data_IF_092699002906
#
_entry.id   IF_092699002906
#
_cell.length_a   1.000
_cell.length_b   1.000
_cell.length_c   1.000
_cell.angle_alpha   90.00
_cell.angle_beta   90.00
_cell.angle_gamma   90.00
#
_symmetry.space_group_name_H-M   'P 1'
#
loop_
_entity.id
_entity.type
_entity.pdbx_description
1 polymer ?
#
# COMPACT_ATOMS: atom_id res chain seq x y z
N UNK A 1 -12.08 -0.44 -15.80
CA UNK A 1 -10.73 -0.57 -15.66
C UNK A 1 -10.73 -1.31 -14.48
N UNK A 2 -10.53 -3.10 -14.34
CA UNK A 2 -10.37 -3.46 -12.87
C UNK A 2 -9.10 -3.02 -12.38
N UNK A 3 -9.03 -2.79 -11.34
CA UNK A 3 -7.81 -2.39 -10.15
C UNK A 3 -7.50 -3.53 -9.70
N UNK A 4 -6.24 -4.09 -10.04
CA UNK A 4 -5.23 -5.43 -10.02
C UNK A 4 -4.51 -4.94 -8.13
N UNK A 5 -4.75 -5.80 -7.56
CA UNK A 5 -4.54 -5.50 -6.00
C UNK A 5 -3.64 -6.59 -5.50
N UNK A 6 -2.58 -6.16 -4.45
CA UNK A 6 -2.06 -7.60 -3.36
C UNK A 6 -2.98 -7.33 -2.58
N UNK A 7 -3.35 -8.96 -2.26
CA UNK A 7 -3.39 -9.55 -0.75
C UNK A 7 -2.32 -9.59 -0.40
N UNK A 8 -1.94 -9.43 1.00
CA UNK A 8 -0.48 -10.26 2.21
C UNK A 8 -1.20 -10.67 3.10
N UNK A 9 -0.87 -11.51 3.12
CA UNK A 9 -0.53 -12.85 4.26
C UNK A 9 0.64 -12.91 5.50
N UNK A 10 0.32 -13.22 6.17
CA UNK A 10 1.71 -13.38 7.46
C UNK A 10 2.91 -13.44 6.92
N UNK A 11 2.95 -14.31 5.68
CA UNK A 11 3.99 -14.99 5.28
C UNK A 11 4.65 -13.68 4.16
N UNK A 12 5.48 -12.56 4.24
CA UNK A 12 5.64 -11.85 3.70
C UNK A 12 6.32 -12.24 2.29
N UNK A 13 7.03 -13.46 1.89
CA UNK A 13 7.02 -13.97 0.74
C UNK A 13 6.27 -14.78 -0.38
N UNK A 14 5.50 -15.88 0.61
CA UNK A 14 4.87 -16.64 0.09
C UNK A 14 3.48 -16.41 0.17
N UNK A 15 3.01 -15.26 0.95
CA UNK A 15 1.61 -14.82 1.15
C UNK A 15 1.27 -13.17 0.60
N UNK A 16 1.74 -13.17 -0.35
CA UNK A 16 1.47 -12.38 -1.61
C UNK A 16 0.53 -12.99 -2.72
N UNK A 17 -0.22 -12.47 -2.99
CA UNK A 17 -1.60 -13.06 -4.31
C UNK A 17 -1.94 -11.38 -4.90
N UNK A 18 -2.05 -11.84 -6.08
CA UNK A 18 -2.48 -10.92 -6.92
C UNK A 18 -4.08 -11.04 -6.92
N UNK A 19 -5.05 -10.15 -6.81
CA UNK A 19 -6.26 -10.07 -6.73
C UNK A 19 -6.50 -9.56 -7.90
N UNK A 20 -7.37 -10.10 -8.92
CA UNK A 20 -7.91 -9.67 -10.44
C UNK A 20 -9.28 -8.87 -10.42
N UNK A 21 -9.55 -8.37 -10.96
CA UNK A 21 -10.68 -7.91 -11.51
C UNK A 21 -11.53 -7.31 -10.37
N UNK A 22 -11.01 -6.25 -9.46
CA UNK A 22 -11.40 -5.86 -7.88
C UNK A 22 -11.62 -4.66 -8.36
N UNK A 23 -12.80 -3.86 -8.71
CA UNK A 23 -13.05 -2.62 -8.44
C UNK A 23 -13.90 -2.82 -6.98
N UNK A 24 -12.97 -1.89 -6.19
CA UNK A 24 -12.86 -1.86 -4.83
C UNK A 24 -14.63 -1.04 -4.79
N UNK A 25 -14.57 0.05 -5.32
CA UNK A 25 -15.58 0.78 -5.26
C UNK A 25 -17.26 0.15 -5.48
N UNK A 26 -16.82 -1.15 -6.10
CA UNK A 26 -18.41 -2.09 -6.37
C UNK A 26 -18.49 -3.25 -5.22
N UNK A 27 -17.31 -3.85 -4.91
CA UNK A 27 -17.21 -5.68 -4.94
C UNK A 27 -17.01 -5.39 -3.51
N UNK A 28 -17.87 -5.14 -2.82
CA UNK A 28 -18.07 -5.69 -1.38
C UNK A 28 -17.99 -7.24 -0.87
N UNK A 29 -18.27 -8.19 -2.44
CA UNK A 29 -18.91 -8.89 -2.26
C UNK A 29 -17.36 -10.17 -2.68
N UNK A 30 -16.59 -8.82 -3.38
CA UNK A 30 -15.20 -9.95 -4.05
C UNK A 30 -14.41 -9.62 -2.69
N UNK A 31 -14.48 -8.47 -1.92
CA UNK A 31 -13.57 -8.13 -0.51
C UNK A 31 -14.34 -9.30 0.46
N UNK A 32 -15.13 -9.91 0.69
CA UNK A 32 -15.80 -10.85 1.25
C UNK A 32 -15.08 -12.03 1.11
N UNK A 33 -15.47 -12.65 -0.73
CA UNK A 33 -14.75 -13.55 -1.10
C UNK A 33 -13.36 -13.78 -0.49
N UNK A 34 -12.47 -12.97 -0.90
CA UNK A 34 -10.94 -12.77 -0.34
C UNK A 34 -10.84 -12.74 1.17
N UNK A 35 -11.70 -12.64 2.09
CA UNK A 35 -11.55 -12.72 3.31
C UNK A 35 -10.96 -11.37 3.62
N UNK A 36 -10.64 -9.80 2.84
CA UNK A 36 -10.16 -9.23 3.18
C UNK A 36 -10.75 -8.54 4.45
N UNK A 37 -10.12 -8.29 5.48
CA UNK A 37 -10.23 -7.48 6.76
C UNK A 37 -9.84 -5.90 6.55
N UNK A 38 -8.57 -6.09 6.07
CA UNK A 38 -7.94 -4.53 5.60
C UNK A 38 -7.92 -4.23 4.33
N UNK A 39 -7.85 -2.99 4.58
CA UNK A 39 -7.83 -2.26 2.77
C UNK A 39 -6.62 -0.97 3.02
N UNK A 40 -5.83 -0.52 2.26
CA UNK A 40 -4.65 0.40 1.87
C UNK A 40 -5.33 1.16 0.58
N UNK A 41 -6.00 2.28 0.30
CA UNK A 41 -5.48 2.83 -0.56
C UNK A 41 -4.51 4.26 -1.08
N UNK A 42 -3.82 3.97 -1.65
CA UNK A 42 -2.93 4.80 -2.04
C UNK A 42 -3.49 5.65 -3.55
N UNK A 43 -4.37 6.32 -3.27
CA UNK A 43 -5.03 7.55 -4.26
C UNK A 43 -5.60 8.39 -3.58
N UNK A 44 -5.72 9.48 -4.36
CA UNK A 44 -6.45 11.09 -4.19
C UNK A 44 -7.85 10.31 -3.26
N UNK A 45 -8.76 11.44 -2.74
CA UNK A 45 -9.71 11.41 -1.57
C UNK A 45 -10.92 11.15 -2.54
N UNK A 46 -11.11 11.78 -3.50
CA UNK A 46 -12.64 11.26 -4.85
C UNK A 46 -12.55 9.66 -5.42
N UNK A 47 -11.35 9.09 -5.38
CA UNK A 47 -10.74 7.43 -5.45
C UNK A 47 -11.14 6.86 -4.73
N UNK A 48 -11.08 6.76 -3.06
CA UNK A 48 -11.53 6.20 -2.20
C UNK A 48 -12.28 5.51 -2.32
N UNK A 49 -13.15 4.03 -2.13
CA UNK A 49 -14.09 3.26 -2.29
C UNK A 49 -14.89 3.81 -1.14
N UNK A 50 -16.28 3.40 -0.94
CA UNK A 50 -17.01 3.75 -0.03
C UNK A 50 -17.40 2.36 0.10
N UNK A 51 -16.96 1.75 1.68
CA UNK A 51 -16.99 0.69 2.27
C UNK A 51 -18.44 0.96 3.52
N UNK A 52 -18.94 -0.41 2.74
CA UNK A 52 -19.92 -0.88 4.05
C UNK A 52 -19.61 -0.59 5.51
N UNK A 53 -20.48 0.10 6.32
CA UNK A 53 -20.08 0.00 7.52
C UNK A 53 -20.26 -0.72 8.58
N UNK A 54 -21.20 -2.04 7.84
CA UNK A 54 -21.30 -3.54 8.30
C UNK A 54 -20.40 -4.72 7.75
N UNK A 55 -19.57 -3.69 6.94
CA UNK A 55 -18.26 -4.98 6.39
C UNK A 55 -17.26 -5.22 7.31
N UNK A 56 -17.31 -4.06 8.24
CA UNK A 56 -16.05 -4.42 9.26
C UNK A 56 -14.48 -4.45 9.14
N UNK A 57 -14.52 -4.05 7.67
CA UNK A 57 -13.34 -3.45 7.18
C UNK A 57 -12.45 -2.16 7.69
N UNK A 58 -11.48 -2.44 8.12
CA UNK A 58 -10.63 -1.35 8.54
C UNK A 58 -9.81 -0.84 7.34
N UNK A 59 -9.71 0.51 7.02
CA UNK A 59 -9.86 1.57 6.09
C UNK A 59 -8.30 2.48 6.20
N UNK A 60 -7.40 1.80 5.77
CA UNK A 60 -6.15 3.17 5.63
C UNK A 60 -6.16 3.98 4.28
N UNK A 61 -6.67 5.10 4.29
CA UNK A 61 -6.48 5.98 3.23
C UNK A 61 -5.37 6.86 3.32
N UNK A 62 -4.68 6.75 2.24
CA UNK A 62 -3.53 7.78 2.13
C UNK A 62 -3.17 8.18 0.35
N UNK A 63 -3.69 9.51 0.89
CA UNK A 63 -3.31 10.44 -0.09
C UNK A 63 -1.97 10.66 -1.02
N UNK A 64 -1.73 9.45 -2.07
CA UNK A 64 -0.22 9.30 -2.65
C UNK A 64 -0.63 9.49 -4.16
N UNK A 65 -0.23 10.56 -4.79
CA UNK A 65 0.12 10.75 -6.07
C UNK A 65 1.05 9.98 -7.08
N UNK A 66 1.10 9.85 -8.33
CA UNK A 66 1.44 8.74 -8.38
C UNK A 66 2.58 9.42 -9.59
N UNK A 67 3.91 10.36 -9.09
CA UNK A 67 4.40 11.41 -9.90
C UNK A 67 5.92 10.74 -9.50
N UNK A 68 7.06 11.20 -9.89
CA UNK A 68 8.41 10.30 -9.28
C UNK A 68 8.44 11.71 -8.45
N UNK A 69 8.44 12.28 -8.20
CA UNK A 69 8.90 13.70 -7.42
C UNK A 69 8.07 13.57 -6.00
N UNK A 70 6.68 12.62 -6.12
CA UNK A 70 5.83 12.47 -4.67
C UNK A 70 6.96 11.76 -3.65
N UNK A 71 6.70 12.17 -2.18
CA UNK A 71 7.30 11.62 -1.09
C UNK A 71 6.83 10.29 -0.66
N UNK A 72 6.82 8.96 -1.18
CA UNK A 72 6.35 8.19 -0.69
C UNK A 72 7.25 7.64 0.45
N UNK A 73 8.47 8.15 1.21
CA UNK A 73 9.27 7.70 1.66
C UNK A 73 8.82 7.93 3.34
N UNK A 74 7.91 9.36 3.24
CA UNK A 74 7.05 9.74 4.79
C UNK A 74 6.00 9.02 4.87
N UNK A 75 5.50 8.11 3.94
CA UNK A 75 4.25 7.62 4.06
C UNK A 75 4.55 6.05 4.61
N UNK A 76 5.84 5.71 3.79
CA UNK A 76 5.90 3.44 3.78
C UNK A 76 6.09 3.66 5.67
N UNK A 77 6.93 4.58 6.55
CA UNK A 77 6.42 3.90 8.35
C UNK A 77 5.49 3.47 8.68
N UNK A 78 4.43 4.41 8.13
CA UNK A 78 2.97 4.15 8.81
C UNK A 78 2.19 3.09 7.86
N UNK A 79 2.38 3.47 6.49
CA UNK A 79 2.02 1.77 5.95
C UNK A 79 2.64 0.67 5.93
N UNK A 80 3.24 0.47 6.38
CA UNK A 80 3.91 -0.62 6.55
C UNK A 80 3.67 -1.34 7.67
N UNK A 81 3.96 -0.23 8.66
CA UNK A 81 3.55 -0.47 10.22
C UNK A 81 1.96 -0.99 10.34
N UNK A 82 1.22 -0.06 9.67
CA UNK A 82 -0.45 -0.35 9.64
C UNK A 82 -0.42 -2.00 9.02
N UNK A 83 0.00 -2.44 7.85
CA UNK A 83 0.11 -3.63 7.17
C UNK A 83 0.45 -4.17 8.06
N UNK A 84 1.71 -3.86 8.95
CA UNK A 84 2.26 -5.35 9.94
C UNK A 84 1.56 -5.44 10.82
N UNK A 85 0.90 -4.27 11.67
CA UNK A 85 -0.08 -4.62 12.67
C UNK A 85 -1.28 -5.35 12.27
N UNK A 86 -1.44 -5.16 11.57
CA UNK A 86 -3.22 -5.87 10.68
C UNK A 86 -2.81 -7.11 10.47
N UNK A 87 -1.85 -7.05 9.88
CA UNK A 87 -1.51 -9.03 9.90
C UNK A 87 -1.20 -9.40 11.01
N UNK A 88 -0.34 -9.07 12.04
CA UNK A 88 0.27 -9.53 13.46
C UNK A 88 -1.38 -9.74 14.08
N UNK A 89 -2.38 -9.20 13.78
CA UNK A 89 -3.48 -9.08 14.61
C UNK A 89 -3.78 -9.64 15.64
N UNK A 90 -3.71 -8.60 16.44
CA UNK A 90 -4.03 -8.49 17.87
C UNK A 90 -3.69 -9.33 18.97
N UNK A 91 -2.25 -9.39 18.95
CA UNK A 91 -1.16 -10.54 19.61
C UNK A 91 -2.05 -10.92 21.32
N UNK A 92 -2.64 -9.93 21.58
CA UNK A 92 -3.31 -9.44 23.07
C UNK A 92 -4.66 -10.37 22.98
N UNK A 93 -5.33 -10.79 22.01
CA UNK A 93 -6.19 -11.13 22.10
C UNK A 93 -6.28 -13.09 21.81
N UNK A 94 -4.57 -13.20 21.69
CA UNK A 94 -4.75 -14.71 21.35
C UNK A 94 -4.10 -15.04 22.45
N UNK A 95 -2.75 -14.46 22.94
CA UNK A 95 -2.43 -14.40 24.19
C UNK A 95 -3.22 -14.67 25.52
N UNK A 96 -3.98 -13.41 25.58
CA UNK A 96 -5.64 -13.45 26.53
C UNK A 96 -5.97 -15.10 26.37
N UNK A 97 -6.39 -15.39 25.25
CA UNK A 97 -7.01 -16.74 25.05
C UNK A 97 -6.41 -17.87 25.41
N UNK A 98 -5.17 -17.90 25.22
CA UNK A 98 -4.41 -18.78 25.16
C UNK A 98 -4.01 -19.09 27.06
N UNK A 99 -3.66 -17.91 27.59
CA UNK A 99 -3.79 -17.50 29.35
C UNK A 99 -5.20 -17.98 30.00
N UNK A 100 -6.32 -17.70 29.59
CA UNK A 100 -7.30 -17.98 29.96
C UNK A 100 -7.93 -19.73 30.00
N UNK A 101 -7.91 -20.24 28.71
CA UNK A 101 -7.92 -21.54 29.03
C UNK A 101 -6.91 -22.72 29.51
N UNK A 102 -5.91 -21.70 29.66
CA UNK A 102 -4.45 -22.65 30.70
C UNK A 102 -5.36 -22.71 31.65
N UNK A 103 -6.09 -21.38 32.79
CA UNK A 103 -6.46 -20.96 33.54
C UNK A 103 -7.42 -22.08 33.87
N UNK A 104 -8.57 -22.19 32.93
CA UNK A 104 -9.49 -23.03 33.43
C UNK A 104 -9.37 -24.43 33.02
N UNK A 105 -7.93 -25.31 32.61
CA UNK A 105 -8.01 -26.15 32.99
C UNK A 105 -7.07 -26.46 34.13
N UNK A 106 -6.44 -25.30 34.78
CA UNK A 106 -5.92 -25.78 35.58
C UNK A 106 -6.35 -25.92 36.97
N UNK A 107 -7.44 -24.83 36.87
CA UNK A 107 -8.86 -25.35 37.90
C UNK A 107 -9.30 -26.71 38.22
N UNK A 108 -9.67 -26.91 36.71
CA UNK A 108 -10.44 -28.31 36.76
C UNK A 108 -9.20 -29.65 37.17
N UNK A 109 -8.38 -29.26 36.68
CA UNK A 109 -7.02 -30.21 37.62
C UNK A 109 -7.43 -30.23 39.34
N UNK A 110 -7.39 -28.72 39.65
CA UNK A 110 -6.83 -28.66 41.61
C UNK A 110 -8.55 -28.83 42.04
N UNK A 111 -9.63 -28.77 41.39
CA UNK A 111 -10.67 -28.86 41.78
C UNK A 111 -11.26 -30.66 42.37
N UNK A 112 -11.06 -31.23 43.37
CA UNK A 112 -11.85 -32.24 43.40
C UNK A 112 -12.91 -32.22 44.25
N UNK A 113 -14.12 -32.85 44.20
CA UNK A 113 -14.95 -33.71 44.51
C UNK A 113 -16.21 -33.96 43.78
N UNK A 114 -15.98 -34.82 42.66
CA UNK A 114 -17.19 -35.29 42.50
C UNK A 114 -18.49 -35.67 43.27
N UNK A 115 -19.49 -35.23 43.16
CA UNK A 115 -20.86 -35.80 43.66
C UNK A 115 -21.58 -35.94 42.39
N UNK A 116 -21.66 -37.14 42.92
CA UNK A 116 -22.81 -37.70 41.54
C UNK A 116 -24.21 -38.04 41.64
N UNK A 117 -25.08 -38.04 41.41
CA UNK A 117 -26.61 -37.37 41.35
C UNK A 117 -27.16 -37.14 39.74
N UNK A 118 -27.41 -38.52 38.90
CA UNK A 118 -28.75 -37.41 38.24
C UNK A 118 -28.91 -37.09 37.10
N UNK A 119 -29.12 -37.72 36.31
CA UNK A 119 -29.20 -37.12 34.90
C UNK A 119 -28.35 -36.67 33.76
N UNK A 120 -28.21 -37.38 32.49
CA UNK A 120 -27.28 -37.01 31.31
C UNK A 120 -27.98 -35.55 31.03
N UNK A 121 -27.56 -34.58 30.20
CA UNK A 121 -27.98 -33.84 29.54
C UNK A 121 -27.24 -34.19 28.29
N UNK A 122 -27.85 -34.03 27.09
CA UNK A 122 -27.16 -34.52 26.08
C UNK A 122 -25.71 -33.50 25.56
N UNK A 123 -25.12 -34.71 24.58
CA UNK A 123 -23.92 -33.90 24.22
C UNK A 123 -24.48 -32.39 23.42
N UNK A 124 -24.68 -30.95 24.00
CA UNK A 124 -24.25 -30.37 22.73
C UNK A 124 -23.09 -30.36 22.04
N UNK A 125 -23.15 -30.78 20.79
CA UNK A 125 -22.19 -30.52 19.87
C UNK A 125 -22.05 -29.18 19.97
N UNK A 126 -21.19 -28.46 21.29
CA UNK A 126 -20.53 -26.99 20.78
C UNK A 126 -20.36 -26.40 19.57
N UNK A 127 -20.81 -25.67 18.77
CA UNK A 127 -20.29 -25.02 17.91
C UNK A 127 -19.05 -24.05 18.51
N UNK A 128 -18.43 -24.56 18.62
CA UNK A 128 -16.72 -23.66 18.56
C UNK A 128 -16.75 -22.99 17.15
N UNK A 129 -17.38 -21.85 17.30
CA UNK A 129 -17.07 -20.61 16.14
C UNK A 129 -16.22 -21.37 15.40
N UNK A 130 -15.73 -21.45 14.21
CA UNK A 130 -14.99 -21.37 13.60
C UNK A 130 -13.82 -20.23 13.52
N UNK A 131 -12.11 -20.61 14.32
CA UNK A 131 -11.51 -19.30 13.92
C UNK A 131 -11.77 -18.40 13.48
N UNK A 132 -12.31 -16.84 13.55
CA UNK A 132 -12.30 -16.32 13.22
C UNK A 132 -11.04 -15.73 11.82
N UNK A 133 -11.38 -15.44 10.62
CA UNK A 133 -10.41 -15.88 9.67
C UNK A 133 -9.18 -14.81 10.01
N UNK A 134 -8.09 -15.46 9.51
CA UNK A 134 -6.56 -14.63 9.50
C UNK A 134 -6.97 -13.00 8.79
N UNK A 135 -5.96 -12.10 9.45
CA UNK A 135 -6.08 -10.76 8.48
C UNK A 135 -6.02 -11.23 7.34
N UNK A 136 -6.14 -10.14 6.57
CA UNK A 136 -5.83 -10.28 5.19
C UNK A 136 -6.00 -8.49 4.53
N UNK A 137 -4.86 -8.17 3.89
CA UNK A 137 -4.41 -6.45 3.85
C UNK A 137 -4.48 -6.78 2.32
N UNK A 138 -5.42 -6.11 1.53
CA UNK A 138 -5.67 -5.49 0.45
C UNK A 138 -4.68 -4.25 0.17
N UNK A 139 -3.49 -3.77 -0.57
CA UNK A 139 -3.23 -2.89 -1.19
C UNK A 139 -3.78 -2.74 -2.32
N UNK A 140 -3.65 -0.90 -2.75
CA UNK A 140 -4.23 -1.05 -3.95
C UNK A 140 -3.64 0.35 -4.52
N UNK A 141 -3.74 0.80 -5.62
CA UNK A 141 -4.05 2.08 -6.21
C UNK A 141 -5.02 2.45 -7.31
N UNK A 142 -4.40 3.05 -8.32
CA UNK A 142 -5.59 3.25 -10.08
C UNK A 142 -5.18 1.63 -10.76
N UNK A 143 -3.85 1.41 -10.84
CA UNK A 143 -3.74 0.21 -11.78
C UNK A 143 -2.91 -0.48 -11.32
N UNK A 144 -2.63 -0.94 -10.11
CA UNK A 144 -1.87 -1.64 -9.37
C UNK A 144 -0.38 -1.77 -9.55
N UNK A 145 0.10 -0.86 -10.93
CA UNK A 145 1.66 -1.22 -11.47
C UNK A 145 2.61 -0.24 -9.99
N UNK A 146 2.43 1.20 -10.06
CA UNK A 146 3.38 2.00 -9.34
C UNK A 146 3.03 1.83 -7.80
N UNK A 147 2.01 2.95 -7.68
CA UNK A 147 2.23 3.23 -5.90
C UNK A 147 1.72 2.13 -4.94
N UNK A 148 0.74 1.32 -5.69
CA UNK A 148 0.66 0.23 -4.49
C UNK A 148 1.59 -0.96 -4.92
N UNK A 149 2.04 -1.10 -5.40
CA UNK A 149 3.50 -2.16 -6.34
C UNK A 149 4.71 -1.59 -5.13
N UNK A 150 4.85 0.22 -4.72
CA UNK A 150 5.92 0.46 -4.78
C UNK A 150 5.65 0.11 -2.81
N UNK A 151 4.40 0.27 -2.46
CA UNK A 151 4.31 -0.09 -0.81
C UNK A 151 4.24 -1.81 -0.41
N UNK A 152 4.00 -2.28 -1.70
CA UNK A 152 4.05 -3.88 -1.32
C UNK A 152 5.58 -4.37 -1.72
N UNK A 153 6.55 -3.55 -2.56
CA UNK A 153 7.50 -3.48 -2.27
C UNK A 153 8.33 -3.17 -1.00
N UNK A 154 8.13 -2.35 -0.45
CA UNK A 154 8.62 -1.31 0.46
C UNK A 154 8.28 -2.61 1.87
N UNK A 155 6.94 -3.01 1.37
CA UNK A 155 6.89 -4.14 2.92
C UNK A 155 7.51 -5.55 2.80
N UNK A 156 7.88 -6.10 1.82
CA UNK A 156 8.93 -7.17 1.38
C UNK A 156 9.89 -7.22 1.95
N UNK A 157 10.62 -5.81 1.86
CA UNK A 157 11.94 -5.29 1.64
C UNK A 157 11.71 -5.38 3.64
N UNK A 158 11.08 -4.48 4.28
CA UNK A 158 11.01 -4.94 5.61
C UNK A 158 11.41 -6.10 6.34
N UNK A 159 9.72 -6.83 5.83
CA UNK A 159 9.41 -8.33 6.81
C UNK A 159 10.55 -8.90 6.22
N UNK A 160 11.31 -8.81 4.83
CA UNK A 160 12.04 -10.47 4.50
C UNK A 160 13.48 -9.66 4.79
N UNK A 161 13.93 -8.28 5.12
CA UNK A 161 15.23 -7.73 4.70
C UNK A 161 16.19 -7.98 3.72
N UNK A 162 15.28 -7.56 2.64
CA UNK A 162 15.82 -7.81 1.11
C UNK A 162 16.01 -6.41 0.17
N UNK A 163 16.69 -6.03 -0.22
CA UNK A 163 17.08 -5.13 -0.75
C UNK A 163 15.85 -4.85 -1.76
N UNK A 164 15.75 -3.90 -2.81
CA UNK A 164 14.43 -3.34 -3.84
C UNK A 164 14.91 -4.03 -4.83
N UNK A 165 15.39 -4.59 -5.42
CA UNK A 165 15.64 -5.50 -6.62
C UNK A 165 15.24 -7.09 -6.51
N UNK A 166 15.65 -7.38 -5.42
CA UNK A 166 15.33 -8.96 -4.76
C UNK A 166 13.58 -9.16 -4.28
N UNK A 167 13.68 -7.70 -3.29
CA UNK A 167 12.12 -7.92 -3.22
C UNK A 167 11.15 -7.12 -4.49
N UNK A 168 11.52 -6.56 -5.10
CA UNK A 168 10.55 -6.48 -6.47
C UNK A 168 10.46 -7.39 -7.20
N UNK A 169 11.58 -8.65 -7.41
CA UNK A 169 11.54 -10.07 -7.60
C UNK A 169 10.36 -11.10 -7.31
N UNK A 170 10.92 -10.85 -5.78
CA UNK A 170 9.61 -11.38 -5.42
C UNK A 170 8.17 -11.06 -5.96
N UNK A 171 7.84 -9.90 -5.23
CA UNK A 171 6.53 -9.25 -5.91
C UNK A 171 5.66 -9.39 -7.61
N UNK A 172 6.99 -9.25 -8.46
CA UNK A 172 6.88 -10.04 -10.08
C UNK A 172 6.56 -10.87 -9.84
N UNK A 173 6.71 -12.00 -9.14
CA UNK A 173 6.44 -13.22 -8.73
C UNK A 173 4.59 -14.06 -8.97
N UNK A 174 4.35 -12.53 -8.44
CA UNK A 174 2.85 -12.54 -7.91
C UNK A 174 2.05 -11.86 -8.75
N UNK A 175 2.80 -11.01 -9.42
CA UNK A 175 1.94 -9.43 -10.38
C UNK A 175 3.69 -9.29 -10.87
N UNK A 176 3.47 -9.60 -11.88
CA UNK A 176 4.88 -9.57 -13.17
C UNK A 176 4.65 -7.53 -13.70
N UNK A 177 3.42 -7.24 -13.57
CA UNK A 177 2.99 -6.15 -14.01
C UNK A 177 3.27 -5.01 -13.26
N UNK A 178 4.19 -5.11 -11.84
CA UNK A 178 4.50 -4.17 -10.84
C UNK A 178 5.84 -3.74 -11.82
N UNK A 179 5.68 -2.49 -11.32
CA UNK A 179 6.68 -1.32 -11.36
C UNK A 179 6.44 -0.11 -11.34
N UNK A 180 6.94 -0.04 -10.10
CA UNK A 180 7.37 1.75 -9.47
C UNK A 180 7.87 2.78 -10.74
N UNK A 181 7.02 3.66 -9.91
CA UNK A 181 7.49 5.13 -10.87
C UNK A 181 9.13 5.05 -11.02
N UNK A 182 10.13 5.76 -11.29
CA UNK A 182 11.74 5.79 -11.11
C UNK A 182 11.94 6.53 -9.72
N UNK A 183 10.97 7.53 -9.75
CA UNK A 183 11.68 8.17 -8.28
C UNK A 183 10.84 7.61 -7.06
N UNK A 184 10.13 6.74 -7.19
CA UNK A 184 9.26 5.53 -6.12
C UNK A 184 10.83 4.75 -6.36
N UNK A 185 11.36 3.69 -7.25
CA UNK A 185 12.31 3.17 -7.34
C UNK A 185 13.58 3.56 -6.33
N UNK A 186 13.89 4.86 -6.84
CA UNK A 186 14.97 5.78 -6.11
C UNK A 186 14.65 5.50 -4.68
N UNK A 187 13.84 6.18 -4.19
CA UNK A 187 13.48 6.29 -2.93
C UNK A 187 13.63 4.95 -2.06
N UNK A 188 13.04 3.68 -2.88
CA UNK A 188 12.85 2.35 -2.55
C UNK A 188 14.81 1.89 -1.99
N UNK A 189 15.30 2.28 -2.96
CA UNK A 189 17.26 2.09 -2.57
C UNK A 189 17.11 2.87 -1.55
N UNK A 190 16.90 3.99 -1.15
CA UNK A 190 17.26 4.63 0.26
C UNK A 190 16.50 4.30 1.39
N UNK A 191 15.23 3.70 0.90
CA UNK A 191 14.43 2.89 2.17
C UNK A 191 15.28 2.08 2.73
N UNK A 192 15.78 1.48 1.90
CA UNK A 192 17.15 -0.17 2.34
C UNK A 192 17.97 0.91 3.16
N UNK A 193 18.99 1.85 2.70
CA UNK A 193 19.82 2.43 3.24
C UNK A 193 19.63 3.14 4.72
N UNK A 194 18.10 3.53 5.08
CA UNK A 194 17.26 3.38 6.14
C UNK A 194 17.14 2.67 6.91
N UNK A 195 17.39 1.45 6.51
CA UNK A 195 17.23 0.04 7.46
C UNK A 195 15.54 -0.18 7.39
N UNK A 196 15.11 0.67 6.23
CA UNK A 196 13.51 0.38 6.44
C UNK A 196 12.81 0.73 7.24
N UNK A 197 13.51 2.20 8.12
CA UNK A 197 12.71 2.98 9.13
C UNK A 197 13.06 4.82 8.54
N UNK A 198 12.38 5.75 8.50
CA UNK A 198 12.81 7.13 8.30
C UNK A 198 13.07 7.44 9.56
N UNK A 199 12.26 7.60 10.52
CA UNK A 199 12.54 7.79 12.00
C UNK A 199 13.63 6.77 12.61
N UNK A 200 14.26 7.90 13.92
CA UNK A 200 15.34 7.49 14.65
C UNK A 200 14.51 5.88 15.56
N UNK A 201 15.35 5.23 16.34
CA UNK A 201 15.18 4.56 17.31
C UNK A 201 14.85 5.01 18.60
N UNK A 202 15.52 6.14 18.69
CA UNK A 202 15.68 7.26 19.85
C UNK A 202 14.18 8.23 20.46
N UNK A 203 13.89 8.38 19.12
CA UNK A 203 12.43 9.38 18.56
C UNK A 203 11.74 8.80 17.57
N UNK A 204 9.97 8.64 18.01
CA UNK A 204 9.79 7.95 16.73
C UNK A 204 9.04 9.68 15.60
N UNK A 205 9.25 10.89 16.51
CA UNK A 205 9.42 12.26 15.60
C UNK A 205 10.53 12.33 14.72
N UNK A 206 12.12 11.90 14.98
CA UNK A 206 12.72 12.46 15.06
C UNK A 206 13.27 12.07 13.45
N UNK A 207 13.62 12.48 12.23
CA UNK A 207 13.93 11.39 11.00
C UNK A 207 15.49 11.69 10.69
N UNK A 208 15.47 10.66 10.08
CA UNK A 208 16.97 10.20 9.83
C UNK A 208 17.80 11.43 9.15
N UNK A 209 18.83 12.01 9.21
CA UNK A 209 19.62 12.73 7.95
C UNK A 209 19.80 12.29 6.85
N UNK A 210 19.89 11.09 6.56
CA UNK A 210 19.24 10.78 4.89
C UNK A 210 18.62 10.76 4.54
N UNK A 211 17.55 10.88 5.15
CA UNK A 211 16.21 10.59 4.60
C UNK A 211 15.88 12.46 4.60
N UNK A 212 16.43 13.57 5.24
CA UNK A 212 16.19 14.64 5.57
C UNK A 212 16.94 15.67 4.00
N UNK A 213 18.31 15.14 4.27
CA UNK A 213 19.43 15.11 2.92
C UNK A 213 18.58 14.77 1.69
N UNK A 214 18.08 13.80 1.65
CA UNK A 214 17.41 13.91 0.04
C UNK A 214 15.90 14.58 -0.10
N UNK A 215 15.28 14.86 1.19
CA UNK A 215 13.77 15.40 1.41
C UNK A 215 14.54 16.59 0.87
N UNK A 216 15.27 17.20 0.90
CA UNK A 216 15.87 19.09 1.40
C UNK A 216 16.49 19.23 -0.42
N UNK A 217 17.26 17.92 -0.76
CA UNK A 217 17.93 17.63 -2.49
C UNK A 217 16.52 17.79 -3.35
N UNK A 218 15.35 17.42 -3.04
CA UNK A 218 14.05 17.20 -3.48
C UNK A 218 13.22 18.43 -4.26
N UNK A 219 13.19 19.26 -3.02
CA UNK A 219 12.79 20.38 -3.22
C UNK A 219 13.29 21.41 -4.16
N UNK A 220 14.93 21.01 -4.15
CA UNK A 220 15.36 21.43 -5.59
C UNK A 220 15.59 20.56 -6.90
N UNK A 221 14.89 19.94 -6.84
CA UNK A 221 14.29 18.72 -7.79
C UNK A 221 13.18 19.78 -8.70
N UNK A 222 12.32 19.85 -7.98
CA UNK A 222 11.49 20.28 -7.93
C UNK A 222 11.06 21.31 -8.71
N UNK A 223 11.87 23.03 -7.78
CA UNK A 223 11.85 23.53 -8.64
C UNK A 223 12.42 23.89 -10.13
N UNK A 224 13.46 22.68 -9.76
CA UNK A 224 13.91 23.36 -11.29
C UNK A 224 13.46 22.57 -12.76
N UNK A 225 12.51 21.52 -12.25
CA UNK A 225 11.89 20.57 -12.85
C UNK A 225 10.09 22.10 -13.50
N UNK A 226 9.81 22.79 -12.17
CA UNK A 226 8.65 23.48 -12.60
C UNK A 226 9.82 24.61 -13.70
N UNK A 227 10.41 24.89 -13.33
CA UNK A 227 11.54 25.89 -14.05
C UNK A 227 11.43 25.71 -15.41
N UNK A 228 11.71 24.49 -15.70
CA UNK A 228 11.91 23.42 -16.93
C UNK A 228 10.57 23.14 -17.59
N UNK A 229 10.01 23.53 -17.02
CA UNK A 229 8.20 22.92 -17.84
C UNK A 229 7.77 24.25 -18.01
N UNK A 230 7.77 25.77 -17.44
CA UNK A 230 7.63 27.37 -17.57
C UNK A 230 8.59 27.73 -19.05
N UNK A 231 10.25 27.20 -19.18
CA UNK A 231 11.20 27.34 -20.27
C UNK A 231 10.23 27.11 -21.39
N UNK A 232 10.04 25.57 -21.72
CA UNK A 232 9.47 24.51 -22.38
C UNK A 232 8.09 24.77 -22.57
N UNK A 233 7.05 25.87 -22.01
CA UNK A 233 6.07 26.28 -22.19
C UNK A 233 5.73 27.67 -23.47
N UNK A 234 7.20 28.58 -22.37
CA UNK A 234 7.53 29.83 -23.08
C UNK A 234 8.13 29.60 -24.37
N UNK A 235 8.61 28.66 -24.56
CA UNK A 235 9.14 27.98 -26.10
C UNK A 235 8.64 27.65 -26.99
N UNK A 236 7.26 26.89 -26.61
CA UNK A 236 6.46 26.25 -27.40
C UNK A 236 5.04 27.74 -27.84
N UNK A 237 4.67 28.21 -26.89
CA UNK A 237 4.03 29.84 -27.19
C UNK A 237 4.94 30.64 -28.07
N UNK A 238 6.17 31.09 -27.96
CA UNK A 238 6.77 31.64 -29.19
C UNK A 238 6.63 30.98 -29.81
N UNK A 239 6.86 29.56 -30.57
CA UNK A 239 6.75 29.10 -31.75
C UNK A 239 5.27 28.76 -32.30
N UNK A 240 4.26 28.91 -31.18
CA UNK A 240 3.26 29.34 -31.90
C UNK A 240 2.81 30.57 -32.41
N UNK A 241 3.31 31.25 -31.71
CA UNK A 241 3.25 33.39 -32.23
C UNK A 241 3.98 33.24 -33.77
N UNK A 242 5.36 32.62 -33.62
CA UNK A 242 5.67 32.41 -35.20
C UNK A 242 5.40 31.82 -36.13
N UNK A 243 4.42 30.86 -36.00
CA UNK A 243 3.31 29.87 -36.66
C UNK A 243 2.30 30.66 -37.33
N UNK A 244 1.70 31.15 -36.25
CA UNK A 244 0.76 31.98 -37.11
C UNK A 244 1.20 33.51 -37.68
N UNK A 245 2.17 34.01 -37.14
CA UNK A 245 2.81 35.44 -38.21
C UNK A 245 3.37 34.89 -39.27
N UNK A 246 3.77 33.71 -39.48
CA UNK A 246 4.40 32.75 -40.83
C UNK A 246 2.76 32.92 -42.18
N UNK A 247 1.46 32.59 -41.56
CA UNK A 247 0.42 32.28 -41.96
C UNK A 247 -0.29 33.39 -42.20
N UNK A 248 -0.08 34.78 -41.97
CA UNK A 248 -0.37 36.42 -41.83
C UNK A 248 0.84 36.55 -43.09
N UNK A 249 1.66 36.61 -43.61
CA UNK A 249 2.62 36.94 -44.74
C UNK A 249 1.66 36.55 -45.85
N UNK A 250 1.26 37.97 -46.86
CA UNK A 250 1.12 37.82 -48.12
C UNK A 250 1.72 37.04 -48.97
N UNK A 251 1.22 35.95 -49.89
CA UNK A 251 2.28 35.51 -50.57
C UNK A 251 2.52 36.24 -52.34
N UNK A 252 3.56 36.48 -51.95
CA UNK A 252 4.31 36.94 -53.29
C UNK A 252 3.79 36.16 -54.76
N UNK A 253 3.03 36.37 -55.30
CA UNK A 253 2.59 36.04 -56.74
C UNK A 253 3.45 36.89 -57.78
N UNK A 254 4.64 35.62 -57.90
CA UNK A 254 5.52 36.02 -59.22
C UNK A 254 4.59 35.99 -60.44
N UNK A 255 4.62 37.29 -60.83
CA UNK A 255 4.05 37.64 -62.33
C UNK A 255 5.04 36.91 -63.42
N UNK A 256 3.97 36.44 -64.29
CA UNK A 256 4.79 35.35 -65.32
C UNK A 256 5.27 36.67 -66.52
N UNK A 257 5.93 35.75 -67.17
CA UNK A 257 6.38 36.86 -68.27
C UNK A 257 5.15 36.76 -69.74
N UNK A 258 5.48 37.86 -70.51
CA UNK A 258 4.65 37.60 -71.50
C UNK A 258 6.02 38.37 -72.52
#
# INVERSE_FOLDING_TARGET
MAYVTHAVSADPINGIEAIEGLFISESQELLAKHGITHVVSLTEDRDWPMMAAESGIKHLKVPLVDIQLEDLLMYLDMVVMWIEDALRGDVDVRVAREGEESRIQQQEQQGGRVVRHGERPGRGQGNTPDPEPLPRVLVHCLQGVSRSGAVVVAYTMRAAGLDYDAALGVVRKYRPAVSPNPGFADQLRLWRQLQCRIFTNADPVTTKSEYESWRDGRGILMSKSEEARREANLDWTKGVVVALEYQRRPSMTRGQNA
#
